data_IF_994836586232
#
_entry.id   IF_994836586232
#
_cell.length_a   1.000
_cell.length_b   1.000
_cell.length_c   1.000
_cell.angle_alpha   90.00
_cell.angle_beta   90.00
_cell.angle_gamma   90.00
#
_symmetry.space_group_name_H-M   'P 1'
#
loop_
_entity.id
_entity.type
_entity.pdbx_description
1 polymer ?
#
# COMPACT_ATOMS: atom_id res chain seq x y z
N UNK A 1 2.40 9.12 -2.53
CA UNK A 1 3.46 9.72 -2.01
C UNK A 1 3.85 8.52 -0.98
N UNK A 2 3.20 7.88 0.03
CA UNK A 2 3.79 7.49 0.80
C UNK A 2 4.62 6.12 0.62
N UNK A 3 3.79 5.11 0.01
CA UNK A 3 4.89 3.80 -0.26
C UNK A 3 5.31 3.95 -1.09
N UNK A 4 5.56 5.20 -2.08
CA UNK A 4 7.40 5.14 -2.11
C UNK A 4 8.19 5.82 -1.48
N UNK A 5 7.91 6.80 -0.81
CA UNK A 5 8.96 6.78 0.09
C UNK A 5 9.57 5.97 1.33
N UNK A 6 8.18 4.87 1.56
CA UNK A 6 8.43 3.18 2.47
C UNK A 6 9.47 2.94 1.35
N UNK A 7 9.69 2.63 0.01
CA UNK A 7 10.36 1.66 -0.97
C UNK A 7 11.82 2.45 -1.28
N UNK A 8 11.74 3.90 -1.40
CA UNK A 8 12.70 4.54 -1.64
C UNK A 8 13.71 4.80 -0.62
N UNK A 9 13.52 5.06 0.52
CA UNK A 9 14.87 5.68 1.30
C UNK A 9 13.94 5.10 2.44
N UNK A 10 13.18 4.79 2.83
CA UNK A 10 13.00 4.38 4.95
C UNK A 10 13.27 3.31 4.88
N UNK A 11 12.92 2.09 4.37
CA UNK A 11 13.20 0.91 4.35
C UNK A 11 14.67 0.95 4.21
N UNK A 12 15.60 1.71 3.37
CA UNK A 12 16.94 1.36 2.88
C UNK A 12 17.78 2.14 4.33
N UNK A 13 17.43 3.12 4.47
CA UNK A 13 17.67 3.52 6.22
C UNK A 13 17.26 2.82 7.13
N UNK A 14 16.19 1.80 7.45
CA UNK A 14 16.11 1.25 8.22
C UNK A 14 17.00 -0.30 8.31
N UNK A 15 17.23 -0.77 6.97
CA UNK A 15 18.36 -1.50 6.59
C UNK A 15 19.86 -1.26 7.03
N UNK A 16 20.33 0.42 6.76
CA UNK A 16 21.18 0.52 6.87
C UNK A 16 21.66 0.97 8.65
N UNK A 17 20.52 0.24 9.73
CA UNK A 17 21.42 0.42 11.19
C UNK A 17 21.14 -0.52 11.58
N UNK A 18 22.49 -1.13 12.65
CA UNK A 18 22.02 -2.20 13.13
C UNK A 18 20.44 -2.84 13.33
N UNK A 19 20.67 -4.25 12.84
CA UNK A 19 19.14 -5.07 12.94
C UNK A 19 18.06 -4.63 13.59
N UNK A 20 18.69 -4.45 15.29
CA UNK A 20 17.79 -4.45 16.58
C UNK A 20 16.78 -3.19 16.46
N UNK A 21 17.73 -2.17 16.25
CA UNK A 21 17.28 -0.62 16.05
C UNK A 21 16.04 -0.34 14.56
N UNK A 22 16.48 -1.05 13.76
CA UNK A 22 15.43 -1.06 12.23
C UNK A 22 14.23 -1.80 12.54
N UNK A 23 14.73 -2.90 12.85
CA UNK A 23 13.49 -3.65 13.57
C UNK A 23 12.29 -3.25 14.74
N UNK A 24 13.05 -2.80 15.77
CA UNK A 24 12.07 -1.67 16.84
C UNK A 24 11.52 -0.52 16.24
N UNK A 25 12.40 0.63 15.43
CA UNK A 25 11.97 1.01 14.36
C UNK A 25 10.37 0.98 13.63
N UNK A 26 11.12 0.16 12.61
CA UNK A 26 9.51 -0.78 12.14
C UNK A 26 8.38 -1.13 13.20
N UNK A 27 8.82 -1.64 13.89
CA UNK A 27 7.16 -2.10 14.76
C UNK A 27 7.03 -0.87 15.48
N UNK A 28 7.40 0.02 15.94
CA UNK A 28 7.25 1.07 16.13
C UNK A 28 6.12 1.99 14.78
N UNK A 29 6.34 2.24 13.60
CA UNK A 29 6.17 2.67 12.58
C UNK A 29 4.66 1.81 12.64
N UNK A 30 4.45 0.29 12.49
CA UNK A 30 3.75 -0.42 12.26
C UNK A 30 2.67 -0.32 13.47
N UNK A 31 2.61 -0.28 14.62
CA UNK A 31 1.76 0.08 15.50
C UNK A 31 1.06 1.42 15.12
N UNK A 32 2.11 2.56 15.25
CA UNK A 32 1.24 4.15 15.19
C UNK A 32 0.58 4.27 14.00
N UNK A 33 0.86 3.61 12.27
CA UNK A 33 0.07 3.81 11.21
C UNK A 33 -1.31 3.34 11.05
N UNK A 34 -1.87 2.59 12.09
CA UNK A 34 -3.51 2.81 12.42
C UNK A 34 -4.04 3.14 12.97
N UNK A 35 -3.88 4.42 13.48
CA UNK A 35 -4.27 5.48 14.22
C UNK A 35 -3.80 6.46 13.29
N UNK A 36 -3.39 6.71 12.07
CA UNK A 36 -3.05 8.57 11.08
C UNK A 36 -4.29 8.26 10.01
N UNK A 37 -4.33 9.09 9.07
CA UNK A 37 -5.14 9.66 8.53
C UNK A 37 -4.53 8.95 7.54
N UNK A 38 -3.32 8.49 6.92
CA UNK A 38 -3.35 7.46 6.00
C UNK A 38 -3.88 5.76 5.81
N UNK A 39 -4.44 5.86 7.09
CA UNK A 39 -5.15 4.63 7.25
C UNK A 39 -6.65 5.05 6.59
N UNK A 40 -7.11 6.21 7.52
CA UNK A 40 -8.52 6.70 6.91
C UNK A 40 -8.48 6.51 5.26
N UNK A 41 -7.57 7.28 4.96
CA UNK A 41 -7.75 7.08 3.49
C UNK A 41 -7.70 6.16 2.47
N UNK A 42 -6.74 5.21 3.38
CA UNK A 42 -6.44 3.93 2.26
C UNK A 42 -7.43 3.26 2.26
N UNK A 43 -8.24 2.97 3.50
CA UNK A 43 -9.30 2.18 3.43
C UNK A 43 -10.72 2.99 2.93
N UNK A 44 -10.70 3.91 2.94
CA UNK A 44 -12.02 5.13 2.65
C UNK A 44 -12.08 5.06 0.79
N UNK A 45 -10.64 4.84 0.33
CA UNK A 45 -10.64 4.89 -1.42
C UNK A 45 -10.83 3.35 -1.93
N UNK A 46 -10.65 2.47 -1.29
CA UNK A 46 -11.08 0.94 -0.94
C UNK A 46 -12.83 1.31 -1.12
N UNK A 47 -13.39 1.70 -0.73
CA UNK A 47 -14.60 1.95 -0.70
C UNK A 47 -15.41 2.97 -1.64
N UNK A 48 -14.65 4.21 -1.90
CA UNK A 48 -15.42 4.93 -2.71
C UNK A 48 -14.64 4.81 -3.89
N UNK A 49 -14.06 4.03 -4.73
CA UNK A 49 -13.31 3.56 -5.84
C UNK A 49 -14.44 2.99 -6.48
N UNK A 50 -14.77 1.46 -5.77
CA UNK A 50 -15.85 0.74 -6.07
C UNK A 50 -16.80 1.47 -6.47
N UNK A 51 -17.56 2.22 -5.32
CA UNK A 51 -18.79 2.74 -5.32
C UNK A 51 -18.94 4.10 -7.00
N UNK A 52 -17.96 4.69 -6.82
CA UNK A 52 -17.94 5.50 -8.44
C UNK A 52 -17.88 4.34 -9.13
N UNK A 53 -17.19 3.20 -9.48
CA UNK A 53 -17.21 2.58 -10.63
C UNK A 53 -19.53 2.34 -10.55
N UNK A 54 -19.85 1.81 -9.86
CA UNK A 54 -20.81 1.17 -9.82
C UNK A 54 -21.91 2.68 -10.24
N UNK A 55 -21.65 3.74 -9.60
CA UNK A 55 -22.57 4.76 -10.25
C UNK A 55 -22.62 5.23 -11.59
N UNK A 56 -21.37 5.18 -12.62
CA UNK A 56 -20.86 5.04 -13.41
C UNK A 56 -21.29 4.57 -14.20
N UNK A 57 -21.87 3.35 -13.80
CA UNK A 57 -22.34 1.70 -14.55
C UNK A 57 -24.04 1.87 -14.63
N UNK A 58 -24.64 2.58 -13.76
CA UNK A 58 -25.96 2.77 -13.32
C UNK A 58 -26.36 4.40 -14.18
N UNK A 59 -25.22 5.02 -14.47
CA UNK A 59 -25.69 6.41 -15.17
C UNK A 59 -25.55 6.18 -16.69
N UNK A 60 -24.97 5.65 -17.19
CA UNK A 60 -24.85 4.81 -18.53
C UNK A 60 -23.21 4.45 -18.98
N UNK A 61 -23.06 3.80 -19.90
CA UNK A 61 -22.13 3.11 -20.39
C UNK A 61 -21.14 4.07 -21.61
N UNK A 62 -19.91 5.01 -21.45
CA UNK A 62 -19.45 5.89 -21.65
C UNK A 62 -17.49 5.11 -21.88
N UNK A 63 -16.78 5.98 -22.55
CA UNK A 63 -15.02 6.18 -22.47
C UNK A 63 -14.51 5.95 -21.14
N UNK A 64 -15.24 7.09 -20.44
CA UNK A 64 -15.21 7.45 -18.61
C UNK A 64 -15.23 6.24 -18.42
N UNK A 65 -16.25 5.64 -18.19
CA UNK A 65 -16.78 4.38 -17.43
C UNK A 65 -16.15 3.09 -17.22
N UNK A 66 -14.97 3.10 -18.15
CA UNK A 66 -14.01 1.71 -18.91
C UNK A 66 -13.03 2.48 -17.68
N UNK A 67 -12.47 3.24 -17.64
CA UNK A 67 -11.25 4.05 -16.93
C UNK A 67 -11.88 4.42 -15.29
N UNK A 68 -13.15 4.48 -14.84
CA UNK A 68 -13.02 4.59 -13.24
C UNK A 68 -12.97 2.90 -12.98
N UNK A 69 -13.82 2.44 -13.87
CA UNK A 69 -13.53 0.67 -12.93
C UNK A 69 -12.27 -0.03 -12.98
N UNK A 70 -11.33 0.86 -14.03
CA UNK A 70 -9.99 0.38 -14.15
C UNK A 70 -9.33 0.45 -13.25
N UNK A 71 -9.62 2.16 -12.37
CA UNK A 71 -9.32 2.53 -11.27
C UNK A 71 -9.35 2.24 -10.09
N UNK A 72 -11.05 1.87 -9.90
CA UNK A 72 -11.30 0.71 -8.62
C UNK A 72 -10.99 -0.44 -8.85
N UNK A 73 -10.88 -0.93 -9.80
CA UNK A 73 -9.84 -2.61 -9.86
C UNK A 73 -8.53 -2.70 -9.51
N UNK A 74 -7.97 -1.62 -10.26
CA UNK A 74 -5.88 -1.58 -9.48
C UNK A 74 -5.81 -1.15 -8.19
N UNK A 75 -6.60 -0.29 -7.45
CA UNK A 75 -7.07 0.60 -6.51
C UNK A 75 -7.09 -1.03 -5.55
N UNK A 76 -8.62 -1.18 -5.47
CA UNK A 76 -8.97 -2.68 -4.83
C UNK A 76 -7.91 -3.72 -4.88
N UNK A 77 -7.30 -4.41 -5.88
CA UNK A 77 -6.51 -5.27 -5.90
C UNK A 77 -5.34 -5.12 -5.56
N UNK A 78 -4.66 -3.94 -6.06
CA UNK A 78 -2.72 -3.50 -6.45
C UNK A 78 -2.26 -2.91 -5.07
N UNK A 79 -3.59 -2.47 -4.58
CA UNK A 79 -3.08 -1.16 -3.73
C UNK A 79 -3.56 -1.59 -2.05
N UNK A 80 -5.31 -1.91 -1.80
CA UNK A 80 -5.53 -2.63 -1.02
C UNK A 80 -5.15 -3.78 -0.35
N UNK A 81 -5.55 -4.79 -1.55
CA UNK A 81 -5.31 -6.33 -2.32
C UNK A 81 -3.78 -6.78 -1.33
N UNK A 82 -3.00 -5.81 -1.94
CA UNK A 82 -1.93 -6.25 -1.62
C UNK A 82 -1.20 -5.78 0.14
N UNK A 83 -1.63 -4.66 0.53
CA UNK A 83 -1.66 -4.17 1.86
C UNK A 83 -2.03 -5.84 2.49
N UNK A 84 -3.51 -6.54 2.39
CA UNK A 84 -4.17 -6.66 3.30
C UNK A 84 -3.82 -8.46 3.54
N UNK A 85 -2.80 -8.59 1.78
CA UNK A 85 -2.79 -10.07 1.76
C UNK A 85 -1.14 -10.43 1.95
N UNK A 86 -0.42 -9.02 1.83
CA UNK A 86 1.32 -9.77 1.91
C UNK A 86 1.50 -8.72 2.80
N UNK A 87 1.34 -7.23 3.29
CA UNK A 87 2.06 -6.29 3.68
C UNK A 87 1.77 -6.40 5.09
N UNK A 88 0.37 -6.44 5.47
CA UNK A 88 0.11 -6.57 7.16
C UNK A 88 0.48 -8.02 7.66
N UNK A 89 0.52 -9.08 6.92
CA UNK A 89 0.73 -10.41 7.61
C UNK A 89 2.49 -10.32 7.83
N UNK A 90 3.07 -9.70 7.07
CA UNK A 90 4.13 -9.72 6.96
C UNK A 90 5.12 -8.47 8.38
N UNK A 91 4.16 -7.48 8.24
CA UNK A 91 4.10 -6.67 9.46
C UNK A 91 4.06 -7.52 11.17
N UNK A 92 2.87 -8.03 10.69
CA UNK A 92 2.28 -8.72 12.38
C UNK A 92 3.40 -10.11 12.55
N UNK A 93 4.24 -10.28 11.71
CA UNK A 93 5.08 -11.43 11.79
C UNK A 93 6.02 -10.74 12.74
N UNK A 94 6.69 -9.61 12.03
CA UNK A 94 8.03 -9.19 12.67
C UNK A 94 7.60 -8.30 13.81
N UNK A 95 5.93 -7.99 14.19
CA UNK A 95 5.10 -7.25 15.60
C UNK A 95 5.97 -8.23 16.41
N UNK A 96 5.48 -9.92 15.96
CA UNK A 96 5.53 -10.92 16.93
C UNK A 96 6.74 -11.21 17.73
N UNK A 97 8.17 -11.06 16.95
CA UNK A 97 9.02 -11.10 17.43
C UNK A 97 10.34 -9.72 18.56
N UNK A 98 10.85 -10.13 19.41
CA UNK A 98 11.67 -9.89 20.33
C UNK A 98 12.68 -9.06 19.49
N UNK A 99 13.30 -7.82 18.95
CA UNK A 99 13.23 -7.17 18.01
C UNK A 99 15.09 -7.38 17.99
N UNK A 100 15.46 -7.58 19.51
CA UNK A 100 17.10 -7.78 19.48
C UNK A 100 17.48 -9.35 19.72
N UNK A 101 16.48 -9.84 19.20
CA UNK A 101 16.72 -11.55 19.10
C UNK A 101 16.94 -12.07 17.86
N UNK A 102 18.22 -13.06 17.81
CA UNK A 102 18.76 -13.76 16.87
C UNK A 102 17.44 -14.66 15.45
N UNK A 103 16.41 -14.44 16.07
CA UNK A 103 15.20 -15.19 15.32
C UNK A 103 14.55 -13.70 14.08
N UNK A 104 14.79 -12.17 15.18
CA UNK A 104 14.01 -11.44 14.24
C UNK A 104 15.19 -10.87 13.20
N UNK A 105 16.53 -11.00 13.75
CA UNK A 105 17.18 -10.72 12.75
C UNK A 105 17.61 -11.19 11.80
N UNK A 106 17.12 -12.71 11.88
CA UNK A 106 17.32 -13.97 10.62
C UNK A 106 16.41 -13.18 9.78
N UNK A 107 14.56 -12.67 10.51
CA UNK A 107 13.51 -12.27 9.41
C UNK A 107 14.02 -11.43 8.52
N UNK A 108 14.76 -10.74 9.60
CA UNK A 108 14.78 -8.82 9.08
C UNK A 108 15.36 -9.45 7.62
N UNK A 109 16.88 -9.89 7.47
CA UNK A 109 17.17 -9.77 6.23
C UNK A 109 16.36 -10.41 4.93
N UNK A 110 14.99 -11.01 5.45
CA UNK A 110 14.63 -11.59 4.45
C UNK A 110 12.78 -10.67 4.23
N UNK A 111 12.55 -9.67 5.52
CA UNK A 111 11.58 -8.97 5.67
C UNK A 111 11.60 -7.49 4.61
N UNK A 112 12.69 -6.88 4.79
CA UNK A 112 13.10 -5.92 3.77
C UNK A 112 13.47 -5.53 2.74
N UNK A 113 13.65 -6.79 1.94
CA UNK A 113 13.81 -6.53 0.09
C UNK A 113 12.19 -7.71 -0.33
N UNK A 114 11.65 -8.36 0.91
CA UNK A 114 9.82 -8.71 0.29
C UNK A 114 9.20 -7.77 0.74
N UNK A 115 9.37 -7.14 1.73
CA UNK A 115 8.13 -6.43 2.01
C UNK A 115 8.06 -4.75 1.08
N UNK A 116 9.37 -4.47 0.46
CA UNK A 116 9.84 -3.49 -0.10
C UNK A 116 9.26 -3.99 -1.37
N UNK A 117 9.50 -5.11 -2.08
CA UNK A 117 8.50 -5.27 -3.22
C UNK A 117 7.70 -5.04 -2.81
N UNK A 118 6.76 -5.81 -2.38
CA UNK A 118 5.54 -5.67 -2.32
C UNK A 118 5.02 -4.35 -1.97
N UNK A 119 5.65 -3.28 -1.20
CA UNK A 119 4.90 -1.67 -1.29
C UNK A 119 5.32 -1.13 -2.42
N UNK A 120 6.45 -1.81 -3.41
CA UNK A 120 6.81 -0.89 -5.06
C UNK A 120 5.48 -1.19 -5.63
N UNK A 121 4.91 -2.54 -5.34
CA UNK A 121 3.73 -3.47 -6.34
C UNK A 121 2.77 -2.11 -5.86
N UNK A 122 2.42 -1.65 -4.56
CA UNK A 122 1.37 -0.65 -4.03
C UNK A 122 1.58 0.80 -4.71
N UNK A 123 2.55 1.39 -4.56
CA UNK A 123 2.52 2.47 -5.40
C UNK A 123 2.56 2.33 -6.66
N UNK A 124 2.80 1.70 -7.66
CA UNK A 124 3.15 1.28 -9.17
C UNK A 124 1.58 1.17 -9.36
N UNK A 125 0.45 0.38 -8.59
CA UNK A 125 -0.55 0.12 -8.94
C UNK A 125 -1.72 1.53 -8.49
N UNK A 126 -1.46 2.20 -7.22
CA UNK A 126 -1.75 3.67 -6.57
C UNK A 126 -1.52 4.81 -7.87
N UNK A 127 -0.24 4.62 -8.71
CA UNK A 127 0.13 5.57 -9.41
C UNK A 127 -0.79 5.49 -10.93
N UNK A 128 -0.87 3.90 -11.31
CA UNK A 128 -1.73 3.53 -12.73
C UNK A 128 -3.70 3.52 -12.34
N UNK A 129 -3.88 3.13 -11.29
CA UNK A 129 -5.34 4.13 -10.46
C UNK A 129 -5.52 5.59 -10.93
N UNK A 130 -4.90 6.45 -9.93
CA UNK A 130 -4.53 8.19 -10.14
C UNK A 130 -4.62 8.52 -11.91
N UNK A 131 -3.56 7.68 -12.42
CA UNK A 131 -3.88 7.93 -14.58
C UNK A 131 -5.07 7.67 -14.54
N UNK A 132 -5.82 5.81 -14.52
CA UNK A 132 -7.04 6.10 -15.04
C UNK A 132 -7.96 6.74 -14.44
N UNK A 133 -8.28 7.21 -13.26
CA UNK A 133 -8.78 7.69 -12.61
C UNK A 133 -9.00 9.40 -13.25
N UNK A 134 -7.19 10.20 -13.74
CA UNK A 134 -7.07 11.34 -15.07
C UNK A 134 -8.06 10.99 -15.91
N UNK A 135 -7.35 9.95 -17.07
CA UNK A 135 -8.44 10.04 -18.15
C UNK A 135 -9.42 9.88 -18.12
N UNK A 136 -10.31 9.15 -16.98
CA UNK A 136 -11.52 9.21 -17.03
C UNK A 136 -12.07 10.78 -16.98
N UNK A 137 -11.59 12.18 -16.19
CA UNK A 137 -12.10 12.96 -15.71
C UNK A 137 -11.72 13.56 -17.74
N UNK A 138 -10.56 13.56 -18.16
CA UNK A 138 -10.58 14.05 -19.91
C UNK A 138 -11.35 13.26 -20.96
N UNK A 139 -11.68 12.00 -20.78
CA UNK A 139 -13.03 11.49 -21.23
C UNK A 139 -14.96 12.14 -21.06
N UNK A 140 -14.79 13.05 -19.70
CA UNK A 140 -15.70 13.64 -19.42
C UNK A 140 -15.52 15.00 -19.99
N UNK A 141 -14.84 15.75 -20.17
CA UNK A 141 -14.59 17.22 -20.93
C UNK A 141 -15.01 17.33 -22.38
#
# INVERSE_FOLDING_TARGET
GVFLTFSDFVMRSLAATEPAGGIEAMQQINRKVFRTLFMVLLIGMAIVSPLMAAVTVLQGSGPATTWIIAAAVTYVVGTFGVTVVFNVPMNERLDRMAHDSAVAAAYWHRYVPAWSFWNSIRTLASVASAVFMLMAVVELA
#
